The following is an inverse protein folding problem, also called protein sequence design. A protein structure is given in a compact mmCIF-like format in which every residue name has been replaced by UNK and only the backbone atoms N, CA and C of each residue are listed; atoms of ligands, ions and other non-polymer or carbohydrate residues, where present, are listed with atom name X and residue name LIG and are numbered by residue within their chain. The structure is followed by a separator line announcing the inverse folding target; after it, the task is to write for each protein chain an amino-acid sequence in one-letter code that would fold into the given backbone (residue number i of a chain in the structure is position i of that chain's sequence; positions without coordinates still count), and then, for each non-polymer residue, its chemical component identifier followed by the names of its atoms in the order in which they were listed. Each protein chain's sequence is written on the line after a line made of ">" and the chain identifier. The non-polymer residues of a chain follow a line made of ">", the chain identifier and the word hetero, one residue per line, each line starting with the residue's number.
data_IF_524968522708
#
_entry.id   IF_524968522708
#
_cell.length_a   1.000
_cell.length_b   1.000
_cell.length_c   1.000
_cell.angle_alpha   90.00
_cell.angle_beta   90.00
_cell.angle_gamma   90.00
#
_symmetry.space_group_name_H-M   'P 1'
#
loop_
_entity.id
_entity.type
_entity.pdbx_description
1 polymer ?
#
# COMPACT_ATOMS: atom_id res chain seq x y z
N UNK A 1 -67.89 18.00 -38.71
CA UNK A 1 -66.71 17.26 -38.39
C UNK A 1 -64.97 17.93 -37.80
N UNK A 2 -65.35 19.49 -37.57
CA UNK A 2 -64.24 20.22 -37.25
C UNK A 2 -64.38 20.21 -35.87
N UNK A 3 -65.58 19.83 -34.85
CA UNK A 3 -65.45 20.17 -33.44
C UNK A 3 -65.00 18.97 -32.57
N UNK A 4 -65.04 17.56 -33.63
CA UNK A 4 -64.51 16.71 -32.93
C UNK A 4 -62.92 16.16 -32.90
N UNK A 5 -62.75 16.65 -33.56
CA UNK A 5 -61.26 16.73 -33.94
C UNK A 5 -60.14 17.92 -33.07
N UNK A 6 -61.26 18.95 -32.52
CA UNK A 6 -60.61 20.01 -31.83
C UNK A 6 -60.36 19.40 -30.29
N UNK A 7 -61.45 18.29 -29.67
CA UNK A 7 -61.31 17.68 -28.46
C UNK A 7 -60.48 16.89 -28.38
N UNK A 8 -60.52 15.82 -29.34
CA UNK A 8 -58.82 15.05 -29.35
C UNK A 8 -57.89 15.58 -28.93
N UNK A 9 -57.43 16.68 -29.16
CA UNK A 9 -56.55 17.50 -29.51
C UNK A 9 -55.98 18.35 -27.77
N UNK A 10 -57.37 18.88 -27.56
CA UNK A 10 -57.13 18.65 -26.00
C UNK A 10 -57.02 17.96 -25.06
N UNK A 11 -57.31 16.72 -25.11
CA UNK A 11 -57.57 15.76 -23.93
C UNK A 11 -56.24 14.72 -24.42
N UNK A 12 -55.15 14.66 -25.68
CA UNK A 12 -54.17 14.26 -25.17
C UNK A 12 -52.69 15.47 -25.10
N UNK A 13 -52.96 16.62 -25.23
CA UNK A 13 -52.34 17.73 -24.59
C UNK A 13 -52.48 17.90 -23.22
N UNK A 14 -53.69 17.11 -22.33
CA UNK A 14 -53.75 17.25 -21.21
C UNK A 14 -53.21 15.95 -20.27
N UNK A 15 -53.28 14.78 -21.35
CA UNK A 15 -51.95 13.66 -20.69
C UNK A 15 -50.87 13.32 -20.62
N UNK A 16 -50.12 14.63 -21.31
CA UNK A 16 -48.80 14.69 -21.56
C UNK A 16 -47.99 15.92 -20.17
N UNK A 17 -48.80 16.35 -19.59
CA UNK A 17 -48.56 16.91 -18.20
C UNK A 17 -48.90 16.77 -16.77
N UNK A 18 -48.90 15.25 -16.70
CA UNK A 18 -48.60 14.38 -15.69
C UNK A 18 -47.67 13.57 -15.55
N UNK A 19 -46.54 12.91 -16.11
CA UNK A 19 -45.48 12.75 -16.04
C UNK A 19 -44.32 13.14 -15.38
N UNK A 20 -44.08 14.52 -14.80
CA UNK A 20 -42.88 14.92 -13.81
C UNK A 20 -43.92 15.33 -12.90
N UNK A 21 -43.88 13.95 -12.37
CA UNK A 21 -43.37 13.54 -10.86
C UNK A 21 -41.64 13.56 -11.17
N UNK A 22 -41.09 14.77 -11.16
CA UNK A 22 -40.13 14.78 -10.67
C UNK A 22 -40.10 14.04 -9.33
N UNK A 23 -39.33 12.76 -9.30
CA UNK A 23 -39.16 11.93 -8.31
C UNK A 23 -38.03 12.92 -7.80
N UNK A 24 -38.41 13.25 -6.39
CA UNK A 24 -37.50 14.25 -5.60
C UNK A 24 -36.23 13.42 -5.71
N UNK A 25 -34.79 13.41 -6.06
CA UNK A 25 -33.79 12.82 -5.57
C UNK A 25 -33.71 13.65 -4.43
N UNK A 26 -34.14 12.62 -3.09
CA UNK A 26 -33.14 12.71 -2.35
C UNK A 26 -31.98 12.62 -2.28
N UNK A 27 -31.46 14.16 -3.36
CA UNK A 27 -30.06 14.62 -2.13
C UNK A 27 -30.07 14.18 -0.75
N UNK A 28 -29.45 12.91 -0.55
CA UNK A 28 -29.12 12.54 0.55
C UNK A 28 -28.01 13.99 0.67
N UNK A 29 -28.40 14.67 1.76
CA UNK A 29 -27.09 15.88 2.17
C UNK A 29 -26.02 15.01 2.63
N UNK A 30 -24.82 15.03 1.88
CA UNK A 30 -23.83 14.29 2.18
C UNK A 30 -23.21 14.59 3.15
N UNK A 31 -23.65 13.78 4.13
CA UNK A 31 -23.09 14.23 5.64
C UNK A 31 -22.11 14.26 5.62
N UNK A 32 -21.19 15.18 5.75
CA UNK A 32 -19.66 15.99 5.65
C UNK A 32 -19.18 15.37 6.92
N UNK A 33 -18.68 13.49 6.51
CA UNK A 33 -18.07 13.28 7.55
C UNK A 33 -17.24 12.12 6.61
N UNK A 34 -16.38 11.80 7.33
CA UNK A 34 -15.37 10.09 7.26
C UNK A 34 -15.87 8.97 7.18
N UNK A 35 -15.73 8.46 6.29
CA UNK A 35 -16.81 6.73 6.36
C UNK A 35 -15.75 5.52 7.16
N UNK A 36 -16.45 5.41 8.33
CA UNK A 36 -15.51 4.23 9.19
C UNK A 36 -16.24 3.00 8.95
N UNK A 37 -15.12 1.69 8.19
CA UNK A 37 -15.33 1.05 8.00
C UNK A 37 -15.71 -0.43 9.40
N UNK A 38 -16.78 -0.94 8.95
CA UNK A 38 -17.41 -2.13 10.09
C UNK A 38 -17.26 -3.24 9.40
N UNK A 39 -17.42 -4.25 10.36
CA UNK A 39 -17.52 -5.50 9.82
C UNK A 39 -19.27 -5.75 9.82
N UNK A 40 -19.39 -6.41 8.81
CA UNK A 40 -21.42 -6.26 8.44
C UNK A 40 -21.45 -7.64 9.50
N UNK A 41 -22.86 -7.22 10.25
CA UNK A 41 -23.39 -8.37 11.31
C UNK A 41 -23.31 -10.29 10.58
N UNK A 42 -23.28 -10.09 9.42
CA UNK A 42 -22.91 -11.34 8.72
C UNK A 42 -21.73 -11.85 8.65
N UNK A 43 -20.84 -10.82 9.44
CA UNK A 43 -18.91 -11.10 8.79
C UNK A 43 -19.15 -11.77 7.71
N UNK A 44 -19.60 -11.03 6.57
CA UNK A 44 -19.22 -11.43 4.85
C UNK A 44 -18.82 -10.45 4.07
N UNK A 45 -19.06 -8.99 4.96
CA UNK A 45 -18.59 -7.76 4.09
C UNK A 45 -18.49 -6.86 5.21
N UNK A 46 -17.61 -5.64 4.47
CA UNK A 46 -17.53 -4.51 4.90
C UNK A 46 -19.13 -3.44 5.16
N UNK A 47 -19.08 -2.59 6.08
CA UNK A 47 -20.34 -1.26 6.05
C UNK A 47 -19.83 -0.78 6.42
N UNK A 48 -20.10 0.65 6.42
CA UNK A 48 -19.44 2.18 6.51
C UNK A 48 -20.69 2.79 7.36
N UNK A 49 -20.25 3.75 8.33
CA UNK A 49 -20.87 4.56 9.32
C UNK A 49 -19.85 5.78 9.38
N UNK A 50 -21.11 7.27 8.58
CA UNK A 50 -20.17 8.04 9.19
C UNK A 50 -19.97 8.83 10.27
N UNK A 51 -18.39 9.33 10.67
CA UNK A 51 -18.00 9.72 11.23
C UNK A 51 -17.36 11.31 11.55
N UNK A 52 -17.81 11.56 12.25
CA UNK A 52 -16.85 13.14 11.95
C UNK A 52 -15.96 13.56 12.78
N UNK A 53 -14.73 13.88 12.39
CA UNK A 53 -13.52 13.58 13.02
C UNK A 53 -13.52 14.63 14.46
N UNK A 54 -13.07 14.52 15.41
CA UNK A 54 -12.82 15.70 16.39
C UNK A 54 -11.79 16.42 16.43
N UNK A 55 -10.30 15.67 15.71
CA UNK A 55 -9.08 15.84 15.70
C UNK A 55 -8.83 16.48 14.45
N UNK A 56 -7.63 17.44 14.42
CA UNK A 56 -6.88 18.39 13.27
C UNK A 56 -5.89 17.63 13.01
N UNK A 57 -4.98 17.04 13.75
CA UNK A 57 -3.78 16.41 13.52
C UNK A 57 -3.89 15.23 13.03
N UNK A 58 -2.87 14.73 12.07
CA UNK A 58 -3.24 13.23 11.06
C UNK A 58 -3.18 12.45 12.03
N UNK A 59 -2.19 12.35 13.12
CA UNK A 59 -1.85 11.23 13.77
C UNK A 59 -3.48 10.99 15.31
N UNK A 60 -3.78 12.13 15.45
CA UNK A 60 -4.98 12.34 16.69
C UNK A 60 -6.08 11.72 15.57
N UNK A 61 -6.33 12.00 14.61
CA UNK A 61 -7.05 11.59 13.74
C UNK A 61 -7.12 9.68 13.39
N UNK A 62 -5.87 9.36 13.08
CA UNK A 62 -5.41 7.87 13.26
C UNK A 62 -6.24 7.19 14.29
N UNK A 63 -5.31 7.91 15.81
CA UNK A 63 -5.98 7.25 16.42
C UNK A 63 -7.29 7.06 16.89
N UNK A 64 -8.30 8.10 16.37
CA UNK A 64 -9.86 8.26 16.47
C UNK A 64 -10.69 7.56 15.61
N UNK A 65 -9.81 7.06 14.41
CA UNK A 65 -10.18 6.19 13.53
C UNK A 65 -10.03 4.28 14.16
N UNK A 66 -8.76 4.05 14.82
CA UNK A 66 -8.75 2.95 15.44
C UNK A 66 -9.55 3.06 17.06
N UNK A 67 -9.98 3.65 17.69
CA UNK A 67 -11.07 3.85 18.05
C UNK A 67 -12.21 3.21 17.85
N UNK A 68 -12.83 4.28 16.83
CA UNK A 68 -13.54 3.12 15.97
C UNK A 68 -13.82 2.05 16.09
N UNK A 69 -12.92 1.67 14.94
CA UNK A 69 -12.69 0.45 14.51
C UNK A 69 -12.56 -0.31 15.60
N UNK A 70 -12.16 -0.41 16.83
CA UNK A 70 -12.32 -1.79 18.07
C UNK A 70 -13.56 -1.55 18.69
N UNK A 71 -14.46 -0.78 18.30
CA UNK A 71 -15.64 -0.45 19.09
C UNK A 71 -16.96 -1.10 18.26
N UNK A 72 -18.39 -1.52 18.51
CA UNK A 72 -19.05 -1.70 17.82
C UNK A 72 -19.88 -0.23 16.86
N UNK A 73 -20.35 -0.89 15.47
CA UNK A 73 -21.04 0.38 14.91
C UNK A 73 -22.26 0.85 15.76
N UNK A 74 -22.42 2.14 15.41
CA UNK A 74 -23.86 2.88 16.72
C UNK A 74 -24.94 2.59 15.58
N UNK A 75 -25.24 3.01 14.20
CA UNK A 75 -26.04 3.04 13.25
C UNK A 75 -26.96 1.88 13.12
N UNK A 76 -25.90 0.41 13.11
CA UNK A 76 -26.67 -0.93 12.70
C UNK A 76 -25.94 -1.83 13.72
N UNK A 77 -25.38 -1.98 14.95
CA UNK A 77 -24.79 -2.84 15.47
C UNK A 77 -23.75 -3.39 14.25
N UNK A 78 -23.02 -2.89 13.29
CA UNK A 78 -21.76 -3.59 12.90
C UNK A 78 -20.98 -4.08 13.76
N UNK A 79 -20.29 -5.30 13.57
CA UNK A 79 -19.64 -5.77 14.53
C UNK A 79 -17.90 -4.85 14.65
N UNK A 80 -17.25 -4.49 15.66
CA UNK A 80 -16.09 -4.11 15.12
C UNK A 80 -15.15 -4.50 14.42
N UNK A 81 -14.35 -3.89 13.69
CA UNK A 81 -13.53 -4.12 12.86
C UNK A 81 -12.05 -4.95 13.45
N UNK A 82 -11.49 -4.03 14.20
CA UNK A 82 -10.83 -5.15 14.97
C UNK A 82 -11.22 -5.94 16.44
N UNK A 83 -11.44 -6.88 16.19
CA UNK A 83 -12.30 -7.94 17.50
C UNK A 83 -11.85 -7.38 18.62
N UNK A 84 -12.72 -7.75 19.84
CA UNK A 84 -11.80 -7.79 21.35
C UNK A 84 -11.30 -8.46 21.38
N UNK A 85 -10.96 -9.39 20.61
CA UNK A 85 -9.73 -10.77 20.80
C UNK A 85 -8.55 -9.66 20.13
N UNK A 86 -8.37 -9.10 19.76
CA UNK A 86 -7.01 -8.07 18.95
C UNK A 86 -6.79 -7.02 19.75
N UNK A 87 -5.41 -6.76 20.13
CA UNK A 87 -5.21 -5.54 20.66
C UNK A 87 -4.66 -5.06 19.37
N UNK A 88 -4.60 -3.79 19.49
CA UNK A 88 -3.67 -2.82 19.32
C UNK A 88 -2.65 -1.98 19.76
N UNK A 89 -1.47 -2.49 19.91
CA UNK A 89 0.23 -2.12 20.88
C UNK A 89 0.22 -0.68 20.43
N UNK A 90 0.12 -0.28 19.69
CA UNK A 90 0.51 1.05 19.19
C UNK A 90 0.51 1.81 17.62
N UNK A 91 0.75 2.56 17.29
CA UNK A 91 0.87 3.08 15.79
C UNK A 91 1.57 4.24 15.80
N UNK A 92 2.27 4.49 14.39
CA UNK A 92 3.06 5.49 13.96
C UNK A 92 2.55 5.77 12.82
N UNK A 93 3.02 7.30 12.11
CA UNK A 93 2.86 8.03 10.96
C UNK A 93 4.03 8.74 10.35
N UNK A 94 4.34 7.69 9.14
CA UNK A 94 5.57 8.46 8.42
C UNK A 94 5.92 8.66 7.54
N UNK A 95 6.03 9.95 6.89
CA UNK A 95 5.68 10.46 5.40
C UNK A 95 4.68 9.41 4.27
N UNK A 96 3.38 9.51 5.24
CA UNK A 96 2.29 8.86 4.32
C UNK A 96 2.45 7.38 4.65
N UNK A 97 2.66 6.64 5.34
CA UNK A 97 2.72 5.25 5.97
C UNK A 97 2.05 5.43 7.19
N UNK A 98 0.76 4.57 7.51
CA UNK A 98 0.70 4.13 8.81
C UNK A 98 1.36 2.89 9.25
N UNK A 99 1.89 2.93 10.51
CA UNK A 99 2.69 1.54 11.08
C UNK A 99 1.42 1.19 12.00
N UNK A 100 1.42 -0.05 12.03
CA UNK A 100 -0.07 -0.32 12.97
C UNK A 100 0.84 -1.51 13.69
N UNK A 101 0.82 -1.88 14.96
CA UNK A 101 0.88 -2.84 15.72
C UNK A 101 -0.13 -3.82 16.56
N UNK A 102 -0.26 -5.03 16.22
CA UNK A 102 -1.29 -5.97 16.89
C UNK A 102 -0.35 -7.13 17.99
N UNK A 103 -1.55 -7.57 19.01
CA UNK A 103 -0.79 -8.57 19.30
C UNK A 103 -0.97 -9.89 18.62
N UNK A 104 -0.83 -10.35 18.97
CA UNK A 104 -0.27 -11.93 18.37
C UNK A 104 -1.37 -12.64 18.54
N UNK A 105 -2.65 -12.66 19.21
CA UNK A 105 -3.91 -12.83 18.66
C UNK A 105 -4.48 -12.27 16.93
N UNK A 106 -4.04 -11.50 16.71
CA UNK A 106 -3.99 -11.42 15.19
C UNK A 106 -4.19 -12.52 14.56
N UNK A 107 -2.99 -13.17 14.44
CA UNK A 107 -2.55 -14.50 14.12
C UNK A 107 -4.13 -15.55 14.32
N UNK A 108 -4.69 -15.46 15.01
CA UNK A 108 -5.55 -16.50 15.64
C UNK A 108 -7.04 -16.56 14.78
N UNK A 109 -7.02 -15.58 14.01
CA UNK A 109 -8.59 -14.64 12.92
C UNK A 109 -8.12 -15.75 11.82
N UNK A 110 -9.53 -16.30 11.37
CA UNK A 110 -9.88 -17.13 10.23
C UNK A 110 -9.44 -16.20 9.11
N UNK A 111 -9.18 -16.74 8.06
CA UNK A 111 -8.73 -16.03 7.12
C UNK A 111 -9.42 -14.69 6.11
N UNK A 112 -11.08 -15.27 6.61
CA UNK A 112 -12.08 -14.33 6.37
C UNK A 112 -12.12 -12.93 7.65
N UNK A 113 -11.71 -13.71 8.56
CA UNK A 113 -11.87 -12.17 9.31
C UNK A 113 -11.16 -11.75 9.27
N UNK A 114 -9.73 -12.02 9.37
CA UNK A 114 -8.40 -11.16 8.87
C UNK A 114 -8.34 -10.35 7.73
N UNK A 115 -9.27 -10.86 6.68
CA UNK A 115 -9.39 -9.96 5.21
C UNK A 115 -10.10 -8.63 5.92
N UNK A 116 -11.96 -8.94 6.22
CA UNK A 116 -12.19 -8.05 6.60
C UNK A 116 -11.51 -6.97 7.68
N UNK A 117 -10.98 -7.28 9.03
CA UNK A 117 -9.98 -6.85 9.45
C UNK A 117 -9.26 -5.75 8.52
N UNK A 118 -8.42 -5.82 7.71
CA UNK A 118 -7.43 -5.30 6.83
C UNK A 118 -7.94 -4.71 5.98
N UNK A 119 -9.33 -4.69 5.78
CA UNK A 119 -9.98 -3.79 4.30
C UNK A 119 -10.19 -2.66 5.54
N UNK A 120 -11.39 -3.01 6.55
CA UNK A 120 -11.70 -2.17 8.04
C UNK A 120 -11.07 -0.72 7.75
N UNK A 121 -9.57 -1.56 8.14
CA UNK A 121 -8.32 -0.53 8.84
C UNK A 121 -8.19 0.41 7.57
N UNK A 122 -7.45 -0.23 6.72
CA UNK A 122 -6.91 0.12 5.38
C UNK A 122 -7.74 1.21 5.04
N UNK A 123 -9.00 0.92 4.30
CA UNK A 123 -10.12 1.88 3.80
C UNK A 123 -10.59 3.06 4.98
N UNK A 124 -10.77 2.71 5.61
CA UNK A 124 -11.14 4.12 6.93
C UNK A 124 -9.96 5.06 7.48
N UNK A 125 -8.77 4.57 6.85
CA UNK A 125 -7.34 5.52 7.09
C UNK A 125 -6.94 6.16 5.99
N UNK A 126 -7.31 5.45 5.06
CA UNK A 126 -6.11 6.33 3.39
C UNK A 126 -7.66 7.45 3.41
N UNK A 127 -8.54 7.47 3.80
CA UNK A 127 -9.30 9.18 3.69
C UNK A 127 -8.65 10.01 4.50
N UNK A 128 -8.36 9.74 5.21
CA UNK A 128 -7.30 11.40 5.43
C UNK A 128 -6.02 11.25 4.36
N UNK A 129 -6.18 12.60 3.62
CA UNK A 129 -5.61 13.01 2.73
C UNK A 129 -3.75 12.66 2.61
N UNK A 130 -3.45 12.98 4.18
CA UNK A 130 -1.93 12.55 4.76
C UNK A 130 -1.46 11.12 4.38
N UNK A 131 -2.75 10.17 4.46
CA UNK A 131 -2.30 8.73 4.42
C UNK A 131 -2.32 7.89 3.47
N UNK A 132 -1.19 7.11 2.35
CA UNK A 132 -1.36 6.59 1.34
C UNK A 132 -1.03 4.89 1.68
N UNK A 133 -1.00 4.85 2.43
CA UNK A 133 -0.38 3.42 2.82
C UNK A 133 -0.86 3.07 4.56
N UNK A 134 -1.01 1.98 4.42
CA UNK A 134 -1.09 1.17 5.80
C UNK A 134 -0.09 -0.30 5.82
N UNK A 135 0.72 -0.41 6.67
CA UNK A 135 1.85 -1.46 7.01
C UNK A 135 1.39 -2.10 8.66
N UNK A 136 1.40 -3.53 8.04
CA UNK A 136 0.68 -4.04 9.71
C UNK A 136 1.57 -4.88 10.46
N UNK A 137 2.02 -4.29 11.32
CA UNK A 137 3.12 -5.32 12.19
C UNK A 137 2.51 -6.41 13.82
N UNK A 138 3.20 -7.33 13.86
CA UNK A 138 2.23 -8.41 15.14
C UNK A 138 3.64 -8.54 16.34
N UNK A 139 3.44 -8.33 17.65
CA UNK A 139 4.57 -8.17 18.59
C UNK A 139 6.03 -7.63 17.54
N UNK A 140 5.64 -6.33 17.41
CA UNK A 140 6.84 -5.10 16.55
C UNK A 140 7.49 -5.89 15.44
N UNK A 141 6.96 -7.33 14.95
CA UNK A 141 7.39 -7.87 14.15
C UNK A 141 6.59 -7.59 12.06
N UNK A 142 7.44 -7.42 11.27
CA UNK A 142 6.29 -7.62 10.16
C UNK A 142 5.09 -8.72 9.89
N UNK A 143 4.29 -8.24 9.54
CA UNK A 143 3.17 -8.75 9.60
C UNK A 143 3.57 -10.07 8.37
N UNK A 144 2.92 -11.35 8.84
CA UNK A 144 2.64 -12.49 7.64
C UNK A 144 1.73 -12.48 7.35
N UNK A 145 1.16 -13.04 6.50
CA UNK A 145 -0.29 -13.58 5.42
C UNK A 145 -0.02 -15.45 6.12
N UNK A 146 -1.68 -15.88 6.36
CA UNK A 146 -1.48 -17.70 6.12
C UNK A 146 -0.16 -18.49 5.38
N UNK A 147 0.08 -17.94 4.30
CA UNK A 147 1.02 -18.67 3.68
C UNK A 147 2.37 -18.09 3.63
N UNK A 148 2.64 -17.67 5.02
CA UNK A 148 3.94 -17.30 5.20
C UNK A 148 4.79 -16.22 4.97
N UNK A 149 4.24 -15.61 3.80
CA UNK A 149 4.81 -14.62 3.34
C UNK A 149 4.50 -12.96 4.29
N UNK A 150 5.68 -11.98 3.98
CA UNK A 150 5.47 -10.73 4.81
C UNK A 150 4.12 -10.12 4.09
N UNK A 151 3.49 -9.86 4.72
CA UNK A 151 2.53 -8.24 4.22
C UNK A 151 2.92 -7.34 3.67
N UNK A 152 2.86 -7.09 2.47
CA UNK A 152 3.06 -5.50 2.16
C UNK A 152 2.24 -4.59 2.82
N UNK A 153 2.90 -3.27 2.89
CA UNK A 153 1.83 -1.95 3.03
C UNK A 153 0.88 -1.76 2.27
N UNK A 154 -0.36 -2.11 2.50
CA UNK A 154 -1.37 -1.76 1.64
C UNK A 154 -2.60 -0.29 1.37
N UNK A 155 -2.74 -0.21 0.40
CA UNK A 155 -3.87 0.74 0.10
C UNK A 155 -4.87 0.50 -0.10
N UNK A 156 -5.94 0.93 -0.72
CA UNK A 156 -7.28 1.07 -0.80
C UNK A 156 -7.78 0.58 -1.89
N UNK A 157 -6.78 0.60 -3.04
CA UNK A 157 -7.24 -0.51 -4.19
C UNK A 157 -6.78 -1.68 -4.19
N UNK A 158 -5.60 -1.95 -3.33
CA UNK A 158 -5.56 -3.49 -2.59
C UNK A 158 -7.15 -4.62 -2.55
N UNK A 159 -8.05 -3.25 -2.06
CA UNK A 159 -9.48 -4.25 -1.78
C UNK A 159 -10.42 -3.78 -2.36
N UNK A 160 -10.01 -2.83 -3.44
CA UNK A 160 -10.97 -3.04 -4.80
C UNK A 160 -10.59 -4.19 -5.72
N UNK A 161 -11.68 -5.08 -5.94
CA UNK A 161 -11.69 -6.33 -6.60
C UNK A 161 -11.38 -5.48 -7.87
N UNK A 162 -10.29 -5.60 -8.44
CA UNK A 162 -10.14 -5.57 -10.02
C UNK A 162 -10.83 -6.50 -10.79
N UNK A 163 -12.02 -6.09 -11.20
CA UNK A 163 -13.17 -6.85 -11.82
C UNK A 163 -12.31 -6.60 -13.45
N UNK A 164 -11.61 -7.66 -13.77
CA UNK A 164 -11.23 -7.20 -15.31
C UNK A 164 -10.34 -6.71 -15.91
N UNK A 165 -9.36 -6.43 -15.58
CA UNK A 165 -7.92 -6.91 -16.44
C UNK A 165 -6.34 -6.65 -15.57
N UNK A 166 -6.05 -7.71 -15.15
CA UNK A 166 -4.32 -8.15 -15.24
C UNK A 166 -4.02 -7.78 -16.59
N UNK A 167 -3.96 -6.81 -17.56
CA UNK A 167 -3.02 -6.65 -18.74
C UNK A 167 -1.62 -6.75 -18.17
N UNK A 168 -1.20 -7.90 -18.80
CA UNK A 168 -0.01 -8.66 -18.18
C UNK A 168 1.09 -7.32 -18.90
N UNK A 169 0.85 -6.26 -18.69
CA UNK A 169 1.76 -5.18 -19.58
C UNK A 169 3.22 -5.50 -18.65
N UNK A 170 4.19 -5.73 -20.11
CA UNK A 170 5.35 -6.20 -20.43
C UNK A 170 5.82 -4.74 -20.37
N UNK A 171 7.44 -4.40 -19.22
CA UNK A 171 7.77 -3.43 -18.85
C UNK A 171 9.23 -3.41 -19.14
N UNK A 172 10.06 -2.36 -19.95
CA UNK A 172 11.49 -2.73 -19.74
C UNK A 172 12.03 -1.91 -18.32
N UNK A 173 13.18 -2.40 -17.34
CA UNK A 173 13.45 -2.07 -16.73
C UNK A 173 15.15 -1.89 -16.71
N UNK A 174 15.43 -0.85 -15.99
CA UNK A 174 17.33 -0.66 -15.77
C UNK A 174 17.50 -1.21 -14.18
N UNK A 175 18.18 -2.33 -14.47
CA UNK A 175 18.89 -2.71 -12.81
C UNK A 175 20.35 -1.93 -12.95
N UNK A 176 20.74 -2.10 -11.77
CA UNK A 176 22.49 -1.40 -11.67
C UNK A 176 23.27 -2.95 -11.15
N UNK A 177 24.21 -3.66 -11.46
CA UNK A 177 24.75 -4.54 -10.71
C UNK A 177 26.19 -4.15 -10.62
N UNK A 178 27.07 -4.95 -9.84
CA UNK A 178 27.86 -4.13 -9.60
C UNK A 178 29.08 -4.70 -10.94
N UNK A 179 30.10 -4.08 -11.54
CA UNK A 179 31.55 -4.31 -12.10
C UNK A 179 31.84 -5.68 -11.18
N UNK A 180 32.81 -6.49 -12.39
CA UNK A 180 33.51 -7.70 -11.44
C UNK A 180 35.05 -7.14 -10.33
N UNK A 181 35.20 -5.79 -10.40
CA UNK A 181 36.02 -5.75 -9.47
C UNK A 181 35.21 -5.52 -7.95
N UNK A 182 34.27 -5.06 -8.04
CA UNK A 182 33.33 -5.02 -6.84
C UNK A 182 33.56 -3.29 -6.83
N UNK A 183 34.05 -2.34 -7.56
CA UNK A 183 33.94 -1.14 -7.09
C UNK A 183 33.10 0.45 -8.11
N UNK A 184 32.11 -0.56 -9.17
CA UNK A 184 31.42 0.41 -10.05
C UNK A 184 30.38 -0.52 -9.88
N UNK A 185 29.05 0.32 -10.44
CA UNK A 185 27.86 0.17 -10.81
C UNK A 185 27.96 0.28 -12.78
N UNK A 186 27.31 -1.17 -13.60
CA UNK A 186 27.21 -1.30 -14.68
C UNK A 186 25.11 -1.28 -14.70
N UNK A 187 24.70 -0.84 -15.42
CA UNK A 187 23.40 -0.99 -16.26
C UNK A 187 23.41 -2.35 -16.51
N UNK A 188 22.50 -3.01 -16.43
CA UNK A 188 21.44 -3.98 -16.65
C UNK A 188 20.28 -3.78 -17.41
N UNK A 189 20.09 -3.77 -19.11
CA UNK A 189 18.37 -3.70 -19.02
C UNK A 189 18.08 -5.23 -19.37
N UNK A 190 16.79 -4.86 -18.50
CA UNK A 190 15.75 -6.01 -19.43
C UNK A 190 14.74 -5.43 -19.95
N UNK A 191 14.38 -6.42 -20.77
CA UNK A 191 13.57 -5.93 -22.00
C UNK A 191 12.08 -6.66 -22.12
N UNK A 192 10.89 -6.16 -22.17
CA UNK A 192 9.37 -6.81 -22.61
C UNK A 192 9.67 -8.04 -20.97
N UNK A 193 9.64 -7.22 -19.67
CA UNK A 193 9.69 -8.00 -19.03
C UNK A 193 7.78 -8.51 -18.15
N UNK A 194 7.59 -9.97 -17.60
CA UNK A 194 6.74 -9.79 -17.19
C UNK A 194 6.95 -9.71 -15.93
N UNK A 195 6.33 -8.27 -15.00
CA UNK A 195 6.43 -8.59 -13.76
C UNK A 195 5.25 -9.23 -13.12
N UNK A 196 4.15 -9.48 -13.48
CA UNK A 196 2.91 -10.06 -12.81
C UNK A 196 2.22 -9.11 -11.46
N UNK A 197 1.62 -9.47 -10.72
CA UNK A 197 0.94 -8.53 -10.11
C UNK A 197 1.75 -8.01 -8.99
N UNK A 198 2.50 -8.17 -8.99
CA UNK A 198 3.77 -7.34 -8.12
C UNK A 198 4.02 -5.93 -8.41
N UNK A 199 4.25 -4.80 -7.83
CA UNK A 199 4.59 -3.59 -8.17
C UNK A 199 6.36 -3.06 -8.43
N UNK A 200 5.96 -2.14 -9.67
CA UNK A 200 7.70 -2.37 -10.63
C UNK A 200 8.83 -1.91 -9.20
N UNK A 201 8.37 -1.55 -8.06
CA UNK A 201 9.82 -1.35 -7.27
C UNK A 201 9.68 -2.49 -6.58
N UNK A 202 8.71 -3.35 -6.23
CA UNK A 202 9.28 -4.78 -5.22
C UNK A 202 9.48 -5.73 -6.49
N UNK A 203 9.33 -5.71 -7.56
CA UNK A 203 9.68 -6.19 -8.81
C UNK A 203 11.17 -6.03 -9.05
N UNK A 204 11.85 -4.84 -8.91
CA UNK A 204 13.21 -4.53 -8.89
C UNK A 204 13.85 -4.79 -8.36
N UNK A 205 13.67 -5.10 -6.69
CA UNK A 205 14.17 -5.52 -5.40
C UNK A 205 14.04 -6.71 -5.95
N UNK A 206 13.60 -7.28 -6.34
CA UNK A 206 13.46 -9.06 -6.18
C UNK A 206 14.61 -9.79 -7.55
N UNK A 207 14.43 -8.58 -8.40
CA UNK A 207 15.33 -8.92 -9.62
C UNK A 207 17.25 -8.97 -9.08
N UNK A 208 17.24 -7.91 -8.06
CA UNK A 208 18.28 -7.22 -7.54
C UNK A 208 19.13 -8.69 -6.26
N UNK A 209 18.05 -8.97 -5.45
CA UNK A 209 18.24 -10.05 -4.84
C UNK A 209 18.80 -11.84 -5.96
N UNK A 210 18.12 -11.76 -6.85
CA UNK A 210 17.93 -12.96 -7.47
C UNK A 210 19.43 -12.74 -8.52
N UNK A 211 20.44 -11.68 -8.40
CA UNK A 211 21.17 -11.65 -9.49
C UNK A 211 21.49 -11.58 -10.55
N UNK A 212 22.89 -11.07 -11.15
CA UNK A 212 22.49 -10.92 -12.82
C UNK A 212 22.60 -12.67 -13.22
N UNK A 213 22.06 -12.67 -14.96
CA UNK A 213 22.56 -14.03 -15.42
C UNK A 213 23.69 -13.86 -16.57
N UNK A 214 23.60 -12.41 -17.04
CA UNK A 214 25.01 -12.25 -17.87
C UNK A 214 26.27 -12.27 -17.40
N UNK A 215 27.39 -12.78 -18.01
CA UNK A 215 28.60 -12.64 -17.74
C UNK A 215 28.86 -11.08 -17.52
N UNK A 216 30.03 -10.49 -16.94
CA UNK A 216 30.50 -9.56 -16.72
C UNK A 216 29.20 -8.89 -16.04
N UNK A 217 28.96 -9.05 -15.00
CA UNK A 217 28.07 -8.29 -13.97
C UNK A 217 27.82 -9.62 -13.12
N UNK A 218 27.99 -8.73 -11.12
CA UNK A 218 28.41 -9.50 -10.15
C UNK A 218 27.19 -8.77 -9.47
N UNK A 219 26.30 -9.86 -8.95
CA UNK A 219 25.52 -9.73 -8.30
C UNK A 219 25.41 -8.97 -6.66
N UNK A 220 24.95 -8.13 -6.46
CA UNK A 220 25.10 -7.08 -4.96
C UNK A 220 23.91 -7.03 -3.89
N UNK A 221 23.13 -8.46 -3.89
CA UNK A 221 22.17 -8.85 -3.00
C UNK A 221 22.42 -10.25 -2.98
N UNK A 222 22.46 -10.66 -2.20
CA UNK A 222 22.61 -12.37 -1.58
C UNK A 222 21.09 -12.77 -1.44
N UNK A 223 21.03 -13.86 -2.87
CA UNK A 223 19.76 -14.80 -1.89
C UNK A 223 18.89 -14.54 -1.07
N UNK A 224 19.78 -14.67 0.66
CA UNK A 224 19.45 -15.37 1.45
C UNK A 224 18.44 -14.06 2.42
N UNK A 225 18.67 -12.36 1.65
CA UNK A 225 18.01 -11.38 1.79
C UNK A 225 16.64 -11.69 1.86
N UNK A 226 15.84 -11.18 2.45
CA UNK A 226 14.45 -11.11 2.63
C UNK A 226 13.71 -9.72 2.12
N UNK A 227 12.98 -9.25 1.70
CA UNK A 227 12.37 -8.01 1.13
C UNK A 227 10.72 -8.28 2.38
N UNK A 228 11.00 -7.40 3.14
CA UNK A 228 10.09 -7.31 4.30
C UNK A 228 8.51 -6.68 3.85
N UNK A 229 9.32 -4.97 3.18
CA UNK A 229 8.25 -4.23 2.50
C UNK A 229 9.33 -3.67 1.27
N UNK A 230 7.79 -3.16 0.51
CA UNK A 230 8.40 -2.06 -0.88
C UNK A 230 7.24 -1.34 -0.72
N UNK A 231 7.41 0.06 -0.73
CA UNK A 231 6.12 0.82 -0.81
C UNK A 231 6.73 2.08 -1.46
N UNK A 232 6.08 2.74 -2.05
CA UNK A 232 6.35 4.80 -2.66
C UNK A 232 5.43 5.81 -2.21
N UNK A 233 5.70 6.10 -0.99
CA UNK A 233 5.07 7.64 -0.87
C UNK A 233 5.79 8.71 -0.76
N UNK A 234 4.92 9.79 -1.09
CA UNK A 234 5.65 10.94 -1.22
C UNK A 234 6.68 11.11 -2.22
N UNK A 235 7.02 10.47 -2.91
CA UNK A 235 8.11 9.99 -3.64
C UNK A 235 9.49 9.96 -3.46
N UNK A 236 9.50 8.60 -2.34
CA UNK A 236 10.41 8.51 -1.35
C UNK A 236 9.93 6.66 -1.47
N UNK A 237 10.87 6.04 -1.92
CA UNK A 237 10.48 4.56 -1.63
C UNK A 237 11.46 3.54 -0.74
N UNK A 238 10.53 3.52 0.73
CA UNK A 238 10.64 2.83 1.27
C UNK A 238 10.96 1.25 1.05
N UNK A 239 12.26 0.89 0.86
CA UNK A 239 12.72 -0.40 1.16
C UNK A 239 13.15 -1.29 2.78
N UNK A 240 12.65 -2.20 3.22
CA UNK A 240 12.72 -2.98 4.04
C UNK A 240 12.95 -4.18 4.24
N UNK A 241 14.29 -4.42 4.47
CA UNK A 241 14.69 -6.26 4.69
C UNK A 241 14.88 -6.45 5.94
N UNK A 242 14.77 -7.67 5.98
CA UNK A 242 15.51 -9.03 7.13
C UNK A 242 16.92 -8.61 7.51
N UNK A 243 17.47 -9.40 8.80
CA UNK A 243 18.61 -8.89 8.83
C UNK A 243 19.56 -9.44 8.41
N UNK A 244 19.31 -10.65 7.61
CA UNK A 244 20.93 -11.07 7.15
C UNK A 244 20.93 -9.83 5.53
N UNK A 245 20.21 -8.88 5.26
CA UNK A 245 21.05 -7.70 4.58
C UNK A 245 22.23 -7.03 5.53
N UNK A 246 22.02 -7.11 6.77
CA UNK A 246 23.64 -7.13 7.20
C UNK A 246 24.47 -7.14 7.36
N UNK A 247 24.29 -8.63 7.53
CA UNK A 247 25.19 -9.62 7.88
C UNK A 247 25.76 -9.82 6.13
N UNK A 248 25.41 -9.44 4.78
CA UNK A 248 25.72 -10.29 3.64
C UNK A 248 27.48 -10.06 3.84
N UNK A 249 27.92 -10.74 2.92
CA UNK A 249 29.32 -10.96 3.04
C UNK A 249 29.72 -11.02 1.35
N UNK A 250 29.41 -9.58 0.51
CA UNK A 250 29.58 -9.92 -0.71
C UNK A 250 31.46 -9.37 -1.20
N UNK A 251 31.47 -9.44 -1.96
CA UNK A 251 33.24 -8.84 -2.60
C UNK A 251 32.90 -7.48 -3.09
N UNK A 252 31.65 -6.99 -3.01
CA UNK A 252 31.25 -5.23 -3.99
C UNK A 252 31.61 -4.83 -2.37
N UNK A 253 31.65 -3.80 -2.70
CA UNK A 253 32.24 -2.05 -1.64
C UNK A 253 30.84 -1.81 -1.50
N UNK A 254 31.07 -1.70 -0.15
CA UNK A 254 29.29 -1.22 0.97
C UNK A 254 28.64 -0.07 0.01
N UNK A 255 29.62 0.37 -0.83
CA UNK A 255 28.61 1.53 -1.33
C UNK A 255 27.78 1.33 -2.84
N UNK A 256 28.52 0.33 -3.45
CA UNK A 256 27.80 -0.30 -4.22
C UNK A 256 26.61 -1.17 -4.39
N UNK A 257 26.76 -1.70 -3.16
CA UNK A 257 25.73 -2.46 -2.71
C UNK A 257 24.12 -1.70 -2.59
N UNK A 258 24.71 -0.47 -1.96
CA UNK A 258 23.58 0.67 -1.62
C UNK A 258 22.98 1.07 -2.56
N UNK A 259 23.98 1.65 -3.29
CA UNK A 259 23.51 2.67 -4.75
C UNK A 259 23.20 1.61 -5.90
N UNK A 260 23.30 0.42 -5.85
CA UNK A 260 22.61 -0.66 -6.71
C UNK A 260 21.24 -0.77 -6.51
N UNK A 261 20.59 -0.76 -5.25
CA UNK A 261 19.67 -0.57 -5.18
C UNK A 261 18.49 1.06 -5.17
N UNK A 262 19.74 1.78 -4.78
CA UNK A 262 18.89 3.12 -4.89
C UNK A 262 18.74 3.37 -6.66
N UNK A 263 20.12 3.51 -6.87
CA UNK A 263 20.11 3.72 -8.71
C UNK A 263 18.86 2.52 -9.37
N UNK A 264 18.93 1.98 -8.97
CA UNK A 264 17.97 0.95 -9.73
C UNK A 264 16.47 1.37 -9.51
N UNK A 265 15.91 1.17 -8.64
CA UNK A 265 14.45 2.20 -7.93
C UNK A 265 15.01 3.93 -8.29
N UNK A 266 15.80 4.65 -8.52
CA UNK A 266 15.36 6.02 -9.03
C UNK A 266 15.22 5.50 -10.58
N UNK A 267 15.31 4.67 -11.00
CA UNK A 267 14.85 4.43 -12.96
C UNK A 267 13.56 4.77 -12.54
N UNK A 268 12.37 4.23 -12.07
CA UNK A 268 10.93 5.13 -11.84
C UNK A 268 10.67 5.92 -11.53
N UNK A 269 9.87 7.23 -12.83
CA UNK A 269 10.15 8.23 -12.47
C UNK A 269 9.48 8.80 -11.06
N UNK A 270 8.69 8.10 -10.76
CA UNK A 270 7.53 8.80 -9.48
C UNK A 270 8.75 8.54 -7.94
N UNK A 271 9.95 7.90 -8.08
CA UNK A 271 11.11 7.88 -7.02
C UNK A 271 12.09 8.84 -7.20
N UNK A 272 12.43 9.71 -5.79
CA UNK A 272 13.78 10.59 -6.20
C UNK A 272 14.28 10.43 -4.69
N UNK A 273 13.92 9.94 -3.92
CA UNK A 273 15.03 8.99 -2.26
C UNK A 273 14.73 7.74 -2.53
N UNK A 274 14.80 6.90 -2.17
CA UNK A 274 15.25 5.56 -1.39
C UNK A 274 15.91 5.91 0.32
N UNK A 275 14.92 4.91 0.73
CA UNK A 275 14.71 4.78 2.09
C UNK A 275 15.48 3.28 2.86
N UNK A 276 16.17 3.51 3.33
CA UNK A 276 16.55 1.47 3.62
C UNK A 276 16.52 1.44 4.99
N UNK A 277 15.85 0.31 5.21
CA UNK A 277 15.45 -0.08 6.71
C UNK A 277 15.95 -1.49 6.78
N UNK A 278 15.96 -1.99 8.31
CA UNK A 278 16.04 -3.32 8.39
C UNK A 278 15.20 -3.57 9.49
N UNK A 279 14.39 -4.65 9.20
CA UNK A 279 12.72 -4.78 10.62
C UNK A 279 12.49 -3.36 11.33
N UNK A 280 12.59 -2.12 10.18
CA UNK A 280 11.76 -1.30 10.39
C UNK A 280 12.93 0.16 11.05
N UNK A 281 13.84 -0.86 11.48
CA UNK A 281 15.47 0.24 11.81
C UNK A 281 15.79 1.06 11.04
N UNK A 282 16.17 2.06 11.36
CA UNK A 282 16.97 2.90 9.96
C UNK A 282 18.32 3.35 10.92
N UNK A 283 18.14 3.49 11.80
CA UNK A 283 19.01 4.39 12.74
C UNK A 283 20.54 3.46 13.06
N UNK A 284 21.18 2.54 11.87
CA UNK A 284 21.84 1.71 11.94
C UNK A 284 22.95 1.65 10.81
N UNK A 285 23.93 1.61 10.43
CA UNK A 285 25.07 1.30 9.76
C UNK A 285 25.02 -0.35 8.46
N UNK A 286 24.92 -0.08 7.37
CA UNK A 286 25.51 -1.13 6.73
C UNK A 286 27.05 -1.32 6.65
N UNK A 287 26.93 -2.31 6.95
CA UNK A 287 28.90 -2.82 7.21
C UNK A 287 29.75 -1.86 7.77
N UNK A 288 28.74 -1.10 8.49
CA UNK A 288 29.51 -0.35 9.58
C UNK A 288 29.57 0.69 9.11
N UNK A 289 29.63 1.15 8.03
CA UNK A 289 30.19 2.37 7.08
C UNK A 289 29.22 3.31 6.67
N UNK A 290 28.01 2.61 6.43
CA UNK A 290 26.62 3.78 5.92
C UNK A 290 25.86 4.20 6.49
N UNK A 291 25.87 4.60 6.95
CA UNK A 291 24.41 5.10 7.79
C UNK A 291 22.79 5.05 7.04
N UNK A 292 22.20 4.45 7.37
CA UNK A 292 20.99 4.03 6.86
C UNK A 292 20.26 5.28 7.04
N UNK A 293 20.13 5.86 8.42
CA UNK A 293 19.17 6.96 8.87
C UNK A 293 18.34 7.65 7.71
N UNK A 294 19.33 8.58 6.88
CA UNK A 294 18.60 9.26 6.10
C UNK A 294 18.59 8.71 4.66
N UNK A 295 17.29 8.99 3.92
CA UNK A 295 17.29 8.17 2.66
C UNK A 295 18.22 8.82 1.48
N UNK A 296 18.59 7.92 0.77
CA UNK A 296 19.17 7.96 -0.60
C UNK A 296 19.05 8.45 -1.84
N UNK A 297 19.61 9.91 -2.14
CA UNK A 297 19.34 9.90 -3.98
C UNK A 297 20.24 9.49 -4.84
N UNK A 298 19.84 9.26 -5.91
CA UNK A 298 21.04 8.43 -6.84
C UNK A 298 22.21 9.26 -7.10
N UNK A 299 23.14 8.56 -7.29
CA UNK A 299 24.71 8.69 -7.19
C UNK A 299 25.09 7.82 -9.18
N UNK A 300 25.26 8.56 -9.55
CA UNK A 300 25.65 8.75 -10.87
C UNK A 300 27.51 8.62 -11.23
N UNK A 301 28.03 8.74 -10.14
CA UNK A 301 29.65 8.97 -10.50
C UNK A 301 29.61 7.11 -10.12
N UNK A 302 28.93 6.94 -9.39
CA UNK A 302 29.19 5.36 -9.63
C UNK A 302 29.21 4.69 -10.22
N UNK A 303 28.24 5.09 -11.98
CA UNK A 303 28.08 4.03 -13.17
C UNK A 303 29.17 4.08 -13.85
N UNK A 304 29.97 2.96 -14.68
CA UNK A 304 30.73 2.86 -15.27
C UNK A 304 31.00 1.89 -16.42
#
# INVERSE_FOLDING_TARGET
>A
MKTTRILIITVMLSMVASLFVACGNNEEKKKSGLSVYYVSKSENTVATEQHNLKNKSTIQSIGEILDCLTTQGKEQNYKSAIPKSVKVNGYDFLDGVVKIDFSKKYYDLSSKRELLLRSSVVLSLIQLKSVEYVAFTVEGKPCTGKDGKYLNAMNASDFVSDLGNNKQDKQDFILYFSNEKGTALKEYKLKNVKYGNKTKERYIVEQLIKGPSRKGFVGTLSSQIKILSVVTANSICYVDFDSNFLTERNQVAPKVVIYSIVNSLSELDKVHKVQISVRGETSIKYNEEISLEQPFIRNLDLIK
#
